data_IF_834745642775
#
_entry.id   IF_834745642775
#
_cell.length_a   1.000
_cell.length_b   1.000
_cell.length_c   1.000
_cell.angle_alpha   90.00
_cell.angle_beta   90.00
_cell.angle_gamma   90.00
#
_symmetry.space_group_name_H-M   'P 1'
#
loop_
_entity.id
_entity.type
_entity.pdbx_description
1 polymer ?
#
# COMPACT_ATOMS: atom_id res chain seq x y z
N UNK A 1 11.01 -1.32 -1.20
CA UNK A 1 10.16 -1.26 -2.43
C UNK A 1 11.34 -1.84 -3.39
N UNK A 2 11.28 -3.08 -4.19
CA UNK A 2 12.13 -3.44 -4.90
C UNK A 2 12.44 -3.15 -6.07
N UNK A 3 11.82 -1.91 -6.59
CA UNK A 3 12.63 -1.43 -7.91
C UNK A 3 13.29 -0.59 -7.56
N UNK A 4 13.01 0.35 -6.54
CA UNK A 4 13.58 1.98 -6.15
C UNK A 4 14.19 1.68 -4.83
N UNK A 5 14.35 0.72 -4.26
CA UNK A 5 14.77 0.45 -3.01
C UNK A 5 14.27 1.52 -1.91
N UNK A 6 13.88 2.12 -2.16
CA UNK A 6 12.42 2.75 -0.89
C UNK A 6 12.49 1.94 0.15
N UNK A 7 12.71 2.52 1.61
CA UNK A 7 12.34 2.02 2.41
C UNK A 7 11.32 3.57 3.21
N UNK A 8 10.24 3.18 3.16
CA UNK A 8 9.48 3.71 3.87
C UNK A 8 8.73 3.55 5.78
N UNK A 9 8.83 4.19 6.08
CA UNK A 9 7.79 4.34 7.64
C UNK A 9 6.59 4.72 7.80
N UNK A 10 5.76 3.92 7.66
CA UNK A 10 4.66 4.44 7.80
C UNK A 10 3.69 4.49 8.90
N UNK A 11 3.33 6.00 9.35
CA UNK A 11 2.75 5.94 10.70
C UNK A 11 1.04 5.23 10.56
N UNK A 12 0.46 4.37 11.98
CA UNK A 12 -0.24 3.57 11.90
C UNK A 12 -1.71 4.13 11.67
N UNK A 13 -1.23 5.69 12.36
CA UNK A 13 -2.56 6.12 12.31
C UNK A 13 -2.96 6.67 10.99
N UNK A 14 -2.61 6.41 9.66
CA UNK A 14 -2.94 6.82 8.70
C UNK A 14 -3.97 5.98 8.38
N UNK A 15 -4.88 7.21 8.03
CA UNK A 15 -5.99 6.62 7.46
C UNK A 15 -6.89 7.43 6.20
N UNK A 16 -7.41 6.24 5.41
CA UNK A 16 -8.32 6.70 4.10
C UNK A 16 -9.52 7.34 4.58
N UNK A 17 -9.55 8.47 4.38
CA UNK A 17 -11.22 9.07 4.98
C UNK A 17 -12.21 8.37 4.01
N UNK A 18 -11.97 8.65 2.60
CA UNK A 18 -13.44 7.72 2.15
C UNK A 18 -14.14 6.64 2.72
N UNK A 19 -13.03 5.52 3.50
CA UNK A 19 -13.24 4.37 3.75
C UNK A 19 -13.29 4.58 5.57
N UNK A 20 -12.81 5.51 6.03
CA UNK A 20 -12.81 5.90 7.60
C UNK A 20 -12.32 4.38 8.00
N UNK A 21 -11.06 4.61 7.45
CA UNK A 21 -10.69 3.11 7.78
C UNK A 21 -8.71 3.61 8.19
N UNK A 22 -8.44 3.23 8.89
CA UNK A 22 -6.81 3.79 9.54
C UNK A 22 -6.01 2.50 9.61
N UNK A 23 -4.86 2.51 8.69
CA UNK A 23 -3.70 1.40 9.12
C UNK A 23 -3.66 0.11 9.73
N UNK A 24 -3.50 0.93 11.32
CA UNK A 24 -3.46 0.35 12.41
C UNK A 24 -4.85 -0.46 12.32
N UNK A 25 -5.80 -0.14 11.87
CA UNK A 25 -7.36 -1.12 12.03
C UNK A 25 -7.10 -2.62 10.90
N UNK A 26 -6.70 -1.82 10.12
CA UNK A 26 -5.98 -2.55 8.97
C UNK A 26 -5.43 -4.10 9.28
N UNK A 27 -4.48 -3.58 10.20
CA UNK A 27 -3.30 -5.23 10.48
C UNK A 27 -4.01 -5.64 11.52
N UNK A 28 -4.84 -4.67 12.26
CA UNK A 28 -5.43 -5.98 13.47
C UNK A 28 -6.27 -6.67 12.86
N UNK A 29 -7.40 -6.55 11.65
CA UNK A 29 -8.17 -7.51 10.86
C UNK A 29 -7.29 -8.59 10.18
N UNK A 30 -5.90 -8.13 9.72
CA UNK A 30 -5.29 -9.44 8.96
C UNK A 30 -4.64 -10.15 10.33
N UNK A 31 -4.58 -9.44 11.73
CA UNK A 31 -3.79 -10.61 12.84
C UNK A 31 -4.74 -11.35 13.19
N UNK A 32 -6.70 -11.35 13.27
CA UNK A 32 -7.35 -11.63 13.35
C UNK A 32 -7.81 -12.44 12.60
N UNK A 33 -6.85 -12.69 11.27
CA UNK A 33 -7.68 -13.40 10.32
C UNK A 33 -6.98 -14.54 10.20
N UNK A 34 -5.03 -14.32 10.63
CA UNK A 34 -4.37 -15.31 10.54
C UNK A 34 -2.86 -15.03 11.59
N UNK A 35 -2.57 -16.20 12.08
CA UNK A 35 -1.46 -16.22 13.13
C UNK A 35 -0.47 -16.46 12.50
N UNK A 36 -0.35 -16.33 11.15
CA UNK A 36 1.15 -16.32 10.37
C UNK A 36 2.51 -15.03 10.73
N UNK A 37 3.61 -15.66 10.31
CA UNK A 37 4.49 -14.44 10.28
C UNK A 37 4.10 -13.45 9.55
N UNK A 38 3.42 -13.83 8.41
CA UNK A 38 3.04 -12.06 7.51
C UNK A 38 1.64 -12.09 7.66
N UNK A 39 1.76 -10.45 7.26
CA UNK A 39 0.52 -10.08 7.18
C UNK A 39 -0.41 -10.73 7.00
N UNK A 40 -0.31 -11.20 5.56
CA UNK A 40 -1.06 -11.25 4.49
C UNK A 40 -1.16 -12.98 4.32
N UNK A 41 -1.63 -13.55 4.61
CA UNK A 41 -1.36 -15.10 4.62
C UNK A 41 -2.84 -16.13 4.51
N UNK A 42 -2.58 -17.14 3.54
CA UNK A 42 -3.57 -18.30 3.51
C UNK A 42 -4.27 -19.17 4.60
N UNK A 43 -5.33 -19.54 4.49
CA UNK A 43 -6.56 -20.23 5.08
C UNK A 43 -5.12 -21.28 5.65
N UNK A 44 -4.15 -21.53 5.62
CA UNK A 44 -2.95 -22.28 6.12
C UNK A 44 -2.02 -21.87 6.88
N UNK A 45 -1.93 -20.58 7.47
CA UNK A 45 -1.79 -19.83 7.68
C UNK A 45 -0.23 -19.35 6.62
N UNK A 46 -0.16 -19.74 5.68
CA UNK A 46 1.14 -19.70 5.23
C UNK A 46 1.17 -18.47 4.25
N UNK A 47 2.56 -17.95 3.77
CA UNK A 47 2.57 -16.29 3.24
C UNK A 47 1.90 -16.34 1.85
N UNK A 48 1.49 -15.76 1.34
CA UNK A 48 1.01 -15.60 0.14
C UNK A 48 2.00 -15.06 -1.14
N UNK A 49 2.16 -15.83 -2.25
CA UNK A 49 2.80 -14.95 -3.57
C UNK A 49 2.26 -13.61 -4.10
N UNK A 50 2.60 -12.62 -4.22
CA UNK A 50 2.33 -11.42 -5.60
C UNK A 50 1.44 -12.03 -6.16
N UNK A 51 1.62 -13.17 -7.27
CA UNK A 51 0.61 -13.70 -8.34
C UNK A 51 -0.89 -14.07 -7.09
N UNK A 52 -0.63 -15.05 -6.28
CA UNK A 52 -2.02 -15.80 -5.50
C UNK A 52 -2.64 -14.11 -5.22
N UNK A 53 -1.89 -13.31 -4.31
CA UNK A 53 -2.72 -12.00 -4.07
C UNK A 53 -3.49 -10.95 -5.64
N UNK A 54 -3.53 -11.00 -7.00
CA UNK A 54 -3.68 -10.64 -7.90
C UNK A 54 -4.40 -11.36 -8.33
N UNK A 55 -4.84 -13.16 -8.05
CA UNK A 55 -5.75 -13.96 -8.53
C UNK A 55 -6.76 -13.78 -7.14
N UNK A 56 -6.69 -13.67 -6.03
CA UNK A 56 -7.67 -13.37 -5.02
C UNK A 56 -8.55 -11.92 -5.20
N UNK A 57 -7.56 -11.13 -5.39
CA UNK A 57 -8.34 -9.86 -6.16
C UNK A 57 -9.02 -9.46 -7.24
N UNK A 58 -8.99 -10.43 -8.31
CA UNK A 58 -9.96 -10.95 -9.41
C UNK A 58 -10.93 -11.53 -9.07
N UNK A 59 -10.61 -12.70 -8.01
CA UNK A 59 -12.22 -13.55 -7.54
C UNK A 59 -12.73 -12.87 -7.04
N UNK A 60 -12.50 -11.47 -5.92
CA UNK A 60 -13.10 -10.47 -5.26
C UNK A 60 -13.93 -9.84 -6.31
N UNK A 61 -13.41 -9.12 -7.23
CA UNK A 61 -14.19 -8.43 -8.14
C UNK A 61 -14.99 -8.95 -9.09
N UNK A 62 -15.02 -10.50 -9.80
CA UNK A 62 -15.48 -10.72 -10.10
C UNK A 62 -16.86 -11.34 -9.84
N UNK A 63 -17.03 -11.59 -8.04
CA UNK A 63 -17.67 -11.89 -7.25
C UNK A 63 -18.86 -10.60 -6.75
N UNK A 64 -18.21 -9.61 -6.67
CA UNK A 64 -18.97 -7.93 -6.62
C UNK A 64 -19.89 -7.63 -6.79
N UNK A 65 -20.16 -8.24 -8.40
CA UNK A 65 -21.25 -8.11 -8.90
C UNK A 65 -21.01 -6.27 -9.61
N UNK A 66 -20.56 -5.54 -9.16
CA UNK A 66 -19.97 -4.45 -10.19
C UNK A 66 -19.76 -4.89 -12.38
N UNK A 67 -20.25 -4.05 -12.48
CA UNK A 67 -19.72 -3.81 -14.26
C UNK A 67 -19.23 -2.85 -14.27
N UNK A 68 -18.21 -2.84 -15.50
CA UNK A 68 -16.65 -2.08 -15.90
C UNK A 68 -16.82 -1.81 -17.06
N UNK A 69 -16.76 -0.56 -17.52
CA UNK A 69 -16.88 0.09 -18.95
C UNK A 69 -15.40 -0.49 -19.35
N UNK A 70 -14.89 -1.15 -20.39
CA UNK A 70 -13.59 -1.34 -20.83
C UNK A 70 -12.99 -2.75 -20.37
N UNK A 71 -11.68 -2.55 -19.87
CA UNK A 71 -10.91 -3.46 -18.85
C UNK A 71 -11.06 -3.57 -17.44
N UNK A 72 -11.71 -4.41 -17.16
CA UNK A 72 -12.01 -4.34 -15.37
C UNK A 72 -10.28 -3.83 -14.60
N UNK A 73 -10.64 -3.89 -13.55
CA UNK A 73 -9.19 -3.15 -12.46
C UNK A 73 -8.80 -4.02 -12.34
N UNK A 74 -7.34 -3.70 -11.95
CA UNK A 74 -6.56 -4.87 -11.60
C UNK A 74 -6.40 -4.64 -10.49
N UNK A 75 -5.83 -5.98 -9.60
CA UNK A 75 -4.90 -5.05 -8.04
C UNK A 75 -3.83 -4.13 -8.19
N UNK A 76 -3.16 -4.30 -9.17
CA UNK A 76 -1.95 -3.24 -9.38
C UNK A 76 -2.91 -1.31 -9.30
N UNK A 77 -3.85 -1.58 -10.21
CA UNK A 77 -4.62 -0.24 -10.15
C UNK A 77 -5.06 0.45 -8.61
N UNK A 78 -4.85 -0.77 -7.92
CA UNK A 78 -4.99 0.11 -6.43
C UNK A 78 -3.73 0.93 -5.60
N UNK A 79 -2.96 0.89 -6.54
CA UNK A 79 -1.83 1.80 -6.17
C UNK A 79 -2.41 3.38 -6.74
N UNK A 80 -2.83 3.29 -8.24
CA UNK A 80 -3.04 4.51 -8.58
C UNK A 80 -4.27 5.23 -7.56
N UNK A 81 -5.06 4.40 -7.50
CA UNK A 81 -6.41 4.68 -6.60
C UNK A 81 -5.98 5.27 -5.24
N UNK A 82 -5.29 4.72 -4.57
CA UNK A 82 -4.71 5.16 -3.46
C UNK A 82 -3.73 6.56 -3.80
N UNK A 83 -3.26 6.74 -4.32
CA UNK A 83 -2.65 8.16 -5.24
C UNK A 83 -3.35 8.84 -4.97
N UNK A 84 -5.34 8.62 -5.89
CA UNK A 84 -5.63 9.73 -5.99
C UNK A 84 -6.07 10.31 -4.50
N UNK A 85 -6.71 9.28 -4.36
CA UNK A 85 -7.24 9.24 -2.83
C UNK A 85 -6.67 9.98 -1.78
N UNK A 86 -5.26 9.96 -1.66
CA UNK A 86 -4.29 10.46 -0.49
C UNK A 86 -3.89 11.78 -1.40
N UNK A 87 -3.74 11.97 -2.37
CA UNK A 87 -3.23 13.11 -3.42
C UNK A 87 -4.68 14.28 -2.96
N UNK A 88 -6.16 13.87 -2.82
CA UNK A 88 -7.33 15.09 -2.86
C UNK A 88 -7.26 14.96 -1.25
N UNK A 89 -6.99 13.79 -0.62
CA UNK A 89 -6.68 14.03 1.30
C UNK A 89 -5.99 14.51 1.85
N UNK A 90 -4.33 14.54 0.99
CA UNK A 90 -3.39 15.44 1.83
C UNK A 90 -2.61 16.17 1.50
N UNK A 91 -2.26 15.69 0.01
CA UNK A 91 -1.76 16.70 -1.14
C UNK A 91 -0.78 15.62 -1.99
N UNK A 92 -0.43 16.13 -3.06
CA UNK A 92 0.31 15.28 -4.10
C UNK A 92 1.87 15.01 -3.60
N UNK A 93 2.75 15.95 -2.61
CA UNK A 93 4.14 15.14 -2.46
C UNK A 93 3.88 14.45 -1.49
N UNK A 94 2.84 14.32 -0.65
CA UNK A 94 2.23 12.97 0.36
C UNK A 94 2.19 11.77 -0.65
N UNK A 95 1.71 11.89 -1.47
CA UNK A 95 1.10 10.25 -2.77
C UNK A 95 2.16 10.20 -3.01
N UNK A 96 3.27 11.28 -3.46
CA UNK A 96 4.47 10.42 -4.45
C UNK A 96 5.34 9.78 -3.33
N UNK A 97 5.74 10.51 -2.04
CA UNK A 97 6.47 9.73 -1.11
C UNK A 97 5.78 8.35 -0.76
N UNK A 98 4.46 8.31 -0.30
CA UNK A 98 3.98 7.05 0.21
C UNK A 98 3.92 6.10 -0.66
N UNK A 99 4.12 6.38 -2.20
CA UNK A 99 4.32 5.51 -3.10
C UNK A 99 5.62 5.06 -3.97
N UNK A 100 6.74 5.73 -2.91
CA UNK A 100 8.24 5.52 -2.69
C UNK A 100 9.03 6.15 -4.29
N UNK A 101 7.81 6.99 -4.43
CA UNK A 101 8.85 8.32 -5.36
C UNK A 101 9.94 9.13 -5.07
N UNK A 102 11.24 8.59 -5.31
CA UNK A 102 12.58 9.36 -4.83
C UNK A 102 12.19 10.95 -5.56
N UNK A 103 12.59 12.06 -4.64
CA UNK A 103 13.21 13.15 -5.44
C UNK A 103 14.87 13.01 -5.71
N UNK A 104 15.52 13.91 -6.53
CA UNK A 104 16.89 13.88 -6.18
C UNK A 104 17.46 14.24 -5.14
N UNK A 105 17.08 15.14 -4.13
CA UNK A 105 17.07 15.05 -2.82
C UNK A 105 17.51 13.75 -2.24
N UNK A 106 16.30 13.08 -1.97
CA UNK A 106 16.08 12.01 -1.38
C UNK A 106 16.88 10.69 -1.98
N UNK A 107 17.07 10.46 -3.51
CA UNK A 107 17.50 9.88 -4.14
C UNK A 107 19.28 10.13 -3.89
N UNK A 108 19.64 10.77 -3.58
CA UNK A 108 21.28 11.30 -3.03
C UNK A 108 21.15 11.32 -1.52
N UNK A 109 20.27 11.23 -0.52
CA UNK A 109 20.29 11.01 0.90
C UNK A 109 20.44 9.44 0.99
N UNK A 110 19.48 8.82 -0.06
CA UNK A 110 19.55 6.81 -0.03
C UNK A 110 21.19 6.87 -0.40
N UNK A 111 21.38 7.02 -1.28
CA UNK A 111 22.94 6.75 -1.69
C UNK A 111 23.93 7.16 -0.49
N UNK A 112 23.66 8.42 0.23
CA UNK A 112 24.82 8.82 1.25
C UNK A 112 24.50 7.27 2.14
N UNK A 113 23.57 7.81 2.90
CA UNK A 113 23.06 6.26 3.82
C UNK A 113 23.67 5.36 3.45
N UNK A 114 23.70 4.56 2.36
CA UNK A 114 23.58 3.19 1.76
C UNK A 114 22.50 2.57 2.15
N UNK A 115 20.97 3.40 1.84
CA UNK A 115 20.20 2.43 2.21
C UNK A 115 19.69 1.96 3.58
N UNK A 116 20.73 2.86 4.76
CA UNK A 116 20.47 2.71 5.87
C UNK A 116 19.17 2.93 7.07
N UNK A 117 18.37 4.45 6.04
CA UNK A 117 17.75 5.50 6.46
C UNK A 117 16.12 4.78 5.91
N UNK A 118 15.46 5.36 6.78
CA UNK A 118 13.78 5.01 6.55
C UNK A 118 13.68 5.91 6.01
N UNK A 119 12.72 6.65 5.66
CA UNK A 119 11.64 7.57 5.01
C UNK A 119 11.03 7.66 5.92
N UNK A 120 10.67 8.41 6.91
CA UNK A 120 9.54 8.64 7.67
C UNK A 120 8.18 9.49 7.30
N UNK A 121 6.97 8.92 6.54
CA UNK A 121 5.99 9.80 6.79
C UNK A 121 5.51 10.53 7.58
N UNK A 122 5.53 11.26 7.42
CA UNK A 122 4.45 12.34 8.42
C UNK A 122 3.04 12.92 7.87
N UNK A 123 2.09 12.74 8.56
CA UNK A 123 1.22 13.16 7.81
C UNK A 123 0.51 14.70 8.40
N UNK A 124 0.78 15.32 7.65
CA UNK A 124 0.49 16.76 7.55
C UNK A 124 -0.78 17.19 7.04
N UNK A 125 -1.84 18.07 8.09
CA UNK A 125 -3.00 18.02 8.09
C UNK A 125 -3.59 19.77 7.61
#
# INVERSE_FOLDING_TARGET
QSKTGAKLAIPLTLTIDALNISLADTLQKCREASSSETIIASKHHDPLSPKTVSKYFTKVRNASGLSFDGNPPTFHELRSLSARLYRNQIGDKFAQRLLGHKSDLMAARYRDSRGREWDKIEIDK
#
